data_IF_284492698111
#
_entry.id   IF_284492698111
#
_cell.length_a   1.000
_cell.length_b   1.000
_cell.length_c   1.000
_cell.angle_alpha   90.00
_cell.angle_beta   90.00
_cell.angle_gamma   90.00
#
_symmetry.space_group_name_H-M   'P 1'
#
loop_
_entity.id
_entity.type
_entity.pdbx_description
1 polymer ?
#
# COMPACT_ATOMS: atom_id res chain seq x y z
N UNK A 1 -30.56 7.71 -0.57
CA UNK A 1 -30.55 8.75 0.84
C UNK A 1 -29.04 8.60 1.67
N UNK A 2 -29.35 7.47 2.36
CA UNK A 2 -28.00 7.74 3.56
C UNK A 2 -26.71 8.73 3.18
N UNK A 3 -26.17 8.44 1.65
CA UNK A 3 -25.33 9.13 1.60
C UNK A 3 -25.61 10.66 0.71
N UNK A 4 -26.74 11.07 1.17
CA UNK A 4 -27.32 12.65 1.00
C UNK A 4 -27.58 12.24 -0.50
N UNK A 5 -27.59 11.53 -1.63
CA UNK A 5 -27.58 11.40 -2.83
C UNK A 5 -28.61 10.15 -3.08
N UNK A 6 -29.45 10.42 -4.35
CA UNK A 6 -30.74 9.54 -4.54
C UNK A 6 -30.25 8.64 -6.29
N UNK A 7 -29.50 9.35 -6.82
CA UNK A 7 -28.47 8.77 -7.98
C UNK A 7 -27.57 7.08 -7.58
N UNK A 8 -28.38 6.70 -8.04
CA UNK A 8 -27.22 4.57 -8.36
C UNK A 8 -26.42 4.92 -9.46
N UNK A 9 -24.88 4.28 -9.52
CA UNK A 9 -24.02 4.37 -10.63
C UNK A 9 -24.71 3.47 -11.13
N UNK A 10 -24.17 3.69 -12.76
CA UNK A 10 -24.48 2.68 -13.74
C UNK A 10 -23.52 1.86 -14.02
N UNK A 11 -23.00 0.47 -13.83
CA UNK A 11 -21.64 0.07 -14.24
C UNK A 11 -22.01 -1.32 -14.79
N UNK A 12 -23.05 -1.42 -16.16
CA UNK A 12 -24.15 -2.95 -16.03
C UNK A 12 -23.48 -2.84 -17.87
N UNK A 13 -22.02 -3.66 -17.45
CA UNK A 13 -21.16 -3.77 -18.83
C UNK A 13 -21.60 -4.07 -20.25
N UNK A 14 -22.66 -4.85 -20.36
CA UNK A 14 -23.23 -5.16 -21.57
C UNK A 14 -24.13 -4.02 -22.30
N UNK A 15 -24.83 -3.20 -21.46
CA UNK A 15 -25.82 -2.55 -21.80
C UNK A 15 -25.47 -0.77 -21.54
N UNK A 16 -23.97 -0.55 -21.43
CA UNK A 16 -23.19 0.16 -20.61
C UNK A 16 -22.95 1.45 -21.74
N UNK A 17 -23.88 2.20 -22.04
CA UNK A 17 -24.01 3.86 -22.52
C UNK A 17 -22.48 4.07 -22.42
N UNK A 18 -21.48 4.31 -23.00
CA UNK A 18 -20.25 4.87 -23.04
C UNK A 18 -20.63 6.61 -22.63
N UNK A 19 -21.26 7.34 -23.43
CA UNK A 19 -21.27 8.45 -23.56
C UNK A 19 -22.56 8.81 -22.00
N UNK A 20 -23.54 8.39 -22.12
CA UNK A 20 -25.29 8.65 -21.02
C UNK A 20 -24.53 8.73 -19.41
N UNK A 21 -23.91 6.63 -19.94
CA UNK A 21 -23.66 6.68 -18.06
C UNK A 21 -22.54 7.07 -17.79
N UNK A 22 -21.77 7.33 -18.35
CA UNK A 22 -20.84 7.75 -17.87
C UNK A 22 -20.41 9.04 -17.72
N UNK A 23 -21.67 10.19 -18.10
CA UNK A 23 -21.75 11.77 -17.71
C UNK A 23 -22.75 11.63 -16.19
N UNK A 24 -23.83 10.34 -16.50
CA UNK A 24 -24.52 9.70 -15.00
C UNK A 24 -23.73 9.56 -14.12
N UNK A 25 -22.42 8.31 -14.01
CA UNK A 25 -21.48 8.21 -13.13
C UNK A 25 -21.01 9.68 -12.65
N UNK A 26 -20.38 10.49 -13.77
CA UNK A 26 -19.80 11.81 -12.94
C UNK A 26 -20.49 12.72 -12.45
N UNK A 27 -21.53 12.82 -12.85
CA UNK A 27 -22.54 13.42 -12.09
C UNK A 27 -23.01 13.27 -10.66
N UNK A 28 -23.11 11.99 -10.39
CA UNK A 28 -23.11 10.95 -9.23
C UNK A 28 -21.78 11.28 -8.57
N UNK A 29 -20.67 11.17 -8.98
CA UNK A 29 -19.62 11.73 -8.43
C UNK A 29 -19.40 12.94 -7.65
N UNK A 30 -19.67 13.86 -8.49
CA UNK A 30 -20.11 15.41 -8.31
C UNK A 30 -20.63 15.90 -7.25
N UNK A 31 -22.01 14.84 -6.84
CA UNK A 31 -23.02 15.18 -6.06
C UNK A 31 -22.46 14.41 -4.61
N UNK A 32 -21.29 13.38 -4.51
CA UNK A 32 -20.63 12.63 -3.41
C UNK A 32 -19.15 13.17 -2.94
N UNK A 33 -19.29 13.90 -3.99
CA UNK A 33 -17.74 14.86 -3.78
C UNK A 33 -18.67 16.15 -2.69
N UNK A 34 -19.87 16.74 -3.20
CA UNK A 34 -20.10 17.91 -2.30
C UNK A 34 -20.62 17.41 -1.07
N UNK A 35 -20.97 16.02 -1.04
CA UNK A 35 -21.52 15.66 0.89
C UNK A 35 -20.49 15.11 1.38
N UNK A 36 -19.37 14.96 0.63
CA UNK A 36 -18.00 14.85 1.64
C UNK A 36 -17.00 16.40 2.54
N UNK A 37 -17.30 17.30 1.61
CA UNK A 37 -17.05 18.14 2.11
C UNK A 37 -17.92 19.61 2.56
N UNK A 38 -18.85 19.46 2.31
CA UNK A 38 -19.65 20.40 3.04
C UNK A 38 -19.75 19.94 4.65
N UNK A 39 -19.83 21.13 5.73
CA UNK A 39 -20.20 20.61 6.94
C UNK A 39 -21.15 19.89 7.61
N UNK A 40 -22.24 19.91 6.77
CA UNK A 40 -23.92 19.23 7.36
C UNK A 40 -23.80 18.42 6.05
N UNK A 41 -22.92 17.69 5.07
CA UNK A 41 -22.57 16.40 3.95
C UNK A 41 -22.86 15.61 4.88
N UNK A 42 -23.52 14.41 4.26
CA UNK A 42 -24.03 13.11 4.78
C UNK A 42 -22.56 12.21 4.82
N UNK A 43 -21.52 12.35 4.02
CA UNK A 43 -20.41 11.30 3.92
C UNK A 43 -18.85 12.42 4.66
N UNK A 44 -19.15 11.98 6.05
CA UNK A 44 -18.19 12.76 6.67
C UNK A 44 -16.55 12.14 6.78
N UNK A 45 -15.63 12.66 6.10
CA UNK A 45 -14.58 11.85 6.59
C UNK A 45 -13.19 12.49 7.34
N UNK A 46 -13.77 13.19 8.13
CA UNK A 46 -13.28 13.99 9.12
C UNK A 46 -12.12 13.04 10.20
N UNK A 47 -12.41 11.77 10.13
CA UNK A 47 -11.47 10.89 10.55
C UNK A 47 -10.92 9.66 9.92
N UNK A 48 -11.01 10.09 8.70
CA UNK A 48 -10.40 9.19 7.27
C UNK A 48 -11.21 8.52 7.02
N UNK A 49 -11.17 7.91 5.76
CA UNK A 49 -12.51 7.09 4.87
C UNK A 49 -12.30 5.56 5.62
N UNK A 50 -11.22 4.92 6.41
CA UNK A 50 -11.02 3.64 7.35
C UNK A 50 -11.80 3.77 8.46
N UNK A 51 -12.14 5.26 9.00
CA UNK A 51 -13.09 5.02 9.89
C UNK A 51 -14.72 5.17 9.76
N UNK A 52 -14.98 5.90 8.51
CA UNK A 52 -16.11 5.70 8.02
C UNK A 52 -16.72 4.44 7.61
N UNK A 53 -15.97 3.86 6.85
CA UNK A 53 -15.85 2.29 6.24
C UNK A 53 -16.19 1.41 7.37
N UNK A 54 -15.61 1.70 8.52
CA UNK A 54 -16.25 0.56 10.09
C UNK A 54 -17.33 0.41 10.27
N UNK A 55 -17.78 2.22 10.51
CA UNK A 55 -18.64 2.57 10.99
C UNK A 55 -20.13 1.87 10.45
N UNK A 56 -19.64 2.31 8.83
CA UNK A 56 -20.76 1.74 7.42
C UNK A 56 -20.56 0.07 8.06
N UNK A 57 -19.71 -0.17 7.87
CA UNK A 57 -19.82 -2.01 8.05
C UNK A 57 -20.31 -2.02 9.04
N UNK A 58 -20.61 -1.74 10.78
CA UNK A 58 -20.97 -2.19 11.40
C UNK A 58 -22.94 -1.80 11.28
N UNK A 59 -23.54 -1.33 10.90
CA UNK A 59 -24.63 -0.82 10.31
C UNK A 59 -25.19 -2.18 9.19
N UNK A 60 -24.39 -2.40 8.08
CA UNK A 60 -24.74 -2.19 6.99
C UNK A 60 -24.24 -3.76 6.82
N UNK A 61 -23.01 -4.53 7.55
CA UNK A 61 -22.27 -5.64 7.18
C UNK A 61 -20.86 -5.46 6.69
N UNK A 62 -19.96 -6.70 7.00
CA UNK A 62 -18.40 -6.74 6.67
C UNK A 62 -18.40 -5.91 4.98
N UNK A 63 -18.86 -6.53 4.33
CA UNK A 63 -19.03 -6.32 2.62
C UNK A 63 -18.92 -4.84 2.82
N UNK A 64 -18.93 -3.77 2.96
CA UNK A 64 -18.57 -2.15 2.83
C UNK A 64 -17.12 -2.23 3.28
N UNK A 65 -16.58 -2.97 4.19
CA UNK A 65 -15.27 -2.78 4.28
C UNK A 65 -14.40 -3.80 3.60
N UNK A 66 -14.89 -4.91 3.11
CA UNK A 66 -14.30 -5.92 2.27
C UNK A 66 -14.21 -5.10 0.51
N UNK A 67 -14.81 -4.02 0.60
CA UNK A 67 -14.85 -3.27 -0.66
C UNK A 67 -13.62 -1.97 -0.79
N UNK A 68 -13.13 -1.64 0.23
CA UNK A 68 -11.88 -0.50 0.63
C UNK A 68 -10.81 -0.69 0.44
N UNK A 69 -9.97 -1.00 -0.50
CA UNK A 69 -9.04 -1.79 -1.13
C UNK A 69 -8.00 0.00 0.42
N UNK A 70 -7.27 -0.91 1.20
CA UNK A 70 -6.53 -0.06 2.23
C UNK A 70 -5.21 -0.78 3.17
N UNK A 71 -4.15 -0.42 3.07
CA UNK A 71 -3.16 -0.42 4.30
C UNK A 71 -3.75 0.38 5.73
N UNK A 72 -3.68 -0.31 6.91
CA UNK A 72 -4.10 -0.19 8.07
C UNK A 72 -3.23 0.46 9.00
N UNK A 73 -3.30 1.51 10.13
CA UNK A 73 -1.67 1.46 10.62
C UNK A 73 -2.74 2.31 12.12
N UNK A 74 -2.35 1.84 13.25
CA UNK A 74 -2.64 1.73 14.49
C UNK A 74 -4.42 2.11 14.12
N UNK A 75 -4.83 2.78 15.17
CA UNK A 75 -6.12 3.24 15.47
C UNK A 75 -6.73 3.65 14.21
N UNK A 76 -6.52 4.82 13.57
CA UNK A 76 -7.53 5.51 12.68
C UNK A 76 -6.27 5.31 11.15
N UNK A 77 -5.22 5.33 11.39
CA UNK A 77 -4.60 4.93 10.48
C UNK A 77 -4.59 4.70 8.76
N UNK A 78 -4.66 5.10 8.07
CA UNK A 78 -5.03 4.25 6.67
C UNK A 78 -3.75 5.06 5.78
N UNK A 79 -3.85 3.85 4.33
CA UNK A 79 -3.38 4.28 3.07
C UNK A 79 -4.23 3.64 2.12
N UNK A 80 -4.22 4.43 0.62
CA UNK A 80 -4.79 3.76 0.18
C UNK A 80 -3.34 3.31 -1.06
N UNK A 81 -3.51 2.23 -1.62
CA UNK A 81 -2.12 1.72 -2.40
C UNK A 81 -2.30 2.91 -3.80
N UNK A 82 -1.07 2.90 -4.16
CA UNK A 82 -0.50 3.44 -5.56
C UNK A 82 -1.27 2.47 -6.49
N UNK A 83 -1.12 3.01 -7.94
CA UNK A 83 -1.93 2.84 -8.98
C UNK A 83 -1.49 1.35 -9.57
N UNK A 84 -0.11 0.48 -8.21
CA UNK A 84 1.20 -0.22 -8.92
C UNK A 84 0.03 -1.22 -7.99
N UNK A 85 0.16 -2.67 -8.98
CA UNK A 85 -0.69 -4.45 -8.97
C UNK A 85 0.45 -4.78 -8.65
N UNK A 86 1.04 -4.68 -7.33
CA UNK A 86 2.32 -5.97 -6.77
C UNK A 86 1.97 -5.73 -5.03
N UNK A 87 2.63 -6.94 -4.52
CA UNK A 87 2.00 -7.24 -3.02
C UNK A 87 2.92 -5.68 -2.20
N UNK A 88 3.83 -5.18 -2.84
CA UNK A 88 4.98 -4.69 -2.07
C UNK A 88 3.26 -2.89 -1.48
N UNK A 89 2.64 -2.39 -2.47
CA UNK A 89 1.63 -1.71 -1.71
C UNK A 89 0.88 -1.70 -0.75
N UNK A 90 1.44 -3.13 -0.20
CA UNK A 90 0.05 -3.85 0.88
C UNK A 90 0.97 -4.39 2.19
N UNK A 91 2.06 -4.00 1.78
CA UNK A 91 3.25 -4.45 2.74
C UNK A 91 3.16 -3.53 4.40
N UNK A 92 3.60 -4.18 5.36
CA UNK A 92 3.25 -4.23 6.70
C UNK A 92 4.77 -2.54 6.98
N UNK A 93 4.55 -1.57 5.82
CA UNK A 93 5.53 -0.61 6.08
C UNK A 93 5.55 0.42 7.31
N UNK A 94 6.37 1.06 8.36
CA UNK A 94 5.74 1.61 8.74
C UNK A 94 5.23 3.48 8.72
N UNK A 95 5.50 3.47 7.30
CA UNK A 95 5.49 5.01 6.56
C UNK A 95 4.78 4.13 5.40
N UNK A 96 3.62 4.17 4.61
CA UNK A 96 2.96 4.40 3.54
C UNK A 96 2.61 4.83 2.82
N UNK A 97 2.09 5.45 1.92
CA UNK A 97 1.62 6.46 1.13
C UNK A 97 2.73 7.45 0.39
N UNK A 98 4.10 7.59 0.96
CA UNK A 98 5.37 7.44 0.35
C UNK A 98 5.75 5.86 -0.32
N UNK A 99 6.62 5.85 -0.82
CA UNK A 99 7.08 5.03 -2.00
C UNK A 99 8.25 3.82 -1.13
N UNK A 100 7.94 4.05 -0.19
CA UNK A 100 8.69 3.41 0.79
C UNK A 100 9.05 1.69 0.86
N UNK A 101 8.82 1.57 -0.29
CA UNK A 101 8.12 0.23 -0.38
C UNK A 101 8.50 -0.39 -2.08
N UNK A 102 8.97 -1.66 -2.11
CA UNK A 102 8.90 -2.28 -3.38
C UNK A 102 7.37 -2.30 -4.29
N UNK A 103 7.97 -1.52 -5.21
CA UNK A 103 6.40 -1.25 -6.11
C UNK A 103 6.76 -1.97 -7.57
N UNK A 104 7.81 -2.68 -7.94
CA UNK A 104 8.12 -3.05 -8.89
C UNK A 104 7.09 -4.57 -9.35
N UNK A 105 7.29 -5.05 -10.71
CA UNK A 105 5.84 -6.15 -10.88
C UNK A 105 6.64 -7.56 -10.63
N UNK A 106 8.08 -7.65 -10.45
CA UNK A 106 8.11 -8.64 -10.25
C UNK A 106 7.99 -9.80 -9.23
N UNK A 107 7.76 -10.94 -9.38
CA UNK A 107 7.82 -12.01 -8.12
C UNK A 107 8.79 -11.92 -7.45
N UNK A 108 8.49 -11.83 -5.65
CA UNK A 108 9.12 -11.76 -5.24
C UNK A 108 9.00 -13.11 -3.78
N UNK A 109 9.43 -13.94 -3.05
CA UNK A 109 9.33 -14.06 -1.60
C UNK A 109 8.53 -13.17 -0.97
N UNK A 110 7.56 -13.28 -0.14
CA UNK A 110 7.24 -12.65 0.85
C UNK A 110 8.44 -11.81 1.56
N UNK A 111 9.42 -12.99 2.40
CA UNK A 111 9.54 -12.67 3.08
C UNK A 111 11.20 -11.76 2.81
N UNK A 112 11.72 -11.92 1.53
CA UNK A 112 12.27 -11.01 0.64
C UNK A 112 11.76 -9.64 0.04
N UNK A 113 10.64 -9.89 -0.60
CA UNK A 113 10.06 -8.52 -0.69
C UNK A 113 9.79 -7.58 1.01
N UNK A 114 10.09 -8.06 1.93
CA UNK A 114 9.84 -7.96 3.29
C UNK A 114 11.79 -6.76 3.14
N UNK A 115 12.71 -7.37 2.99
CA UNK A 115 13.69 -6.61 3.21
C UNK A 115 13.74 -5.89 2.08
N UNK A 116 13.66 -5.92 0.70
CA UNK A 116 13.32 -5.36 -0.28
C UNK A 116 12.65 -3.62 0.01
N UNK A 117 11.42 -3.72 0.33
CA UNK A 117 10.76 -2.97 1.11
C UNK A 117 11.36 -2.28 2.07
N UNK A 118 12.24 -2.48 3.06
CA UNK A 118 12.64 -1.89 3.59
C UNK A 118 14.52 -1.21 3.18
N UNK A 119 15.13 -2.33 2.23
CA UNK A 119 16.32 -1.61 1.42
C UNK A 119 15.37 0.03 0.90
N UNK A 120 14.57 -0.11 0.02
CA UNK A 120 13.76 1.03 -0.72
C UNK A 120 13.68 2.15 0.43
N UNK A 121 13.04 1.92 1.24
CA UNK A 121 12.80 2.67 2.43
C UNK A 121 14.32 3.35 2.58
N UNK A 122 14.99 2.90 3.15
CA UNK A 122 15.98 3.47 2.86
C UNK A 122 16.59 4.87 2.30
N UNK A 123 16.93 4.51 0.80
CA UNK A 123 17.01 5.06 -0.46
C UNK A 123 15.84 6.23 -0.54
N UNK A 124 14.94 5.82 -0.47
CA UNK A 124 13.61 7.42 -0.05
C UNK A 124 13.95 7.51 0.72
N UNK A 125 14.38 7.52 2.00
CA UNK A 125 14.65 8.89 2.72
C UNK A 125 15.93 9.57 2.84
N UNK A 126 16.80 9.02 2.30
CA UNK A 126 17.81 9.30 1.68
C UNK A 126 17.49 10.60 0.58
N UNK A 127 16.51 10.60 -0.43
CA UNK A 127 16.06 11.33 -1.29
C UNK A 127 15.10 12.41 -0.79
N UNK A 128 14.30 11.98 0.40
CA UNK A 128 13.15 12.88 1.00
C UNK A 128 13.94 14.02 2.40
N UNK A 129 15.39 13.31 2.33
CA UNK A 129 16.13 13.85 3.34
C UNK A 129 17.04 15.21 2.68
N UNK A 130 17.43 14.84 2.03
CA UNK A 130 18.14 15.67 0.85
C UNK A 130 17.50 16.69 -0.23
N UNK A 131 16.15 16.45 -0.09
CA UNK A 131 14.93 17.35 -0.92
C UNK A 131 14.99 17.04 -2.30
N UNK A 132 15.38 15.81 -2.83
CA UNK A 132 15.60 15.52 -4.42
C UNK A 132 14.84 15.16 -4.45
N UNK A 133 14.26 15.68 -5.53
CA UNK A 133 12.93 15.24 -6.47
C UNK A 133 12.89 13.55 -6.71
N UNK A 134 11.71 12.97 -5.96
CA UNK A 134 11.67 11.54 -6.56
C UNK A 134 11.96 11.36 -7.99
N UNK A 135 11.58 12.34 -8.83
CA UNK A 135 11.91 11.87 -10.32
C UNK A 135 13.33 11.21 -10.50
N UNK A 136 14.46 11.97 -9.94
CA UNK A 136 15.87 11.53 -10.06
C UNK A 136 15.77 10.17 -9.07
N UNK A 137 15.11 9.17 -9.01
CA UNK A 137 15.74 8.04 -8.37
C UNK A 137 16.32 7.18 -9.26
N UNK A 138 16.42 6.30 -8.99
CA UNK A 138 18.19 5.54 -9.35
C UNK A 138 18.92 6.40 -9.51
N UNK A 139 19.20 6.99 -10.28
CA UNK A 139 20.50 7.79 -10.62
C UNK A 139 21.12 8.51 -9.21
N UNK A 140 20.62 9.03 -8.73
CA UNK A 140 20.69 10.29 -7.50
C UNK A 140 20.84 9.29 -6.55
N UNK A 141 20.42 8.10 -6.00
CA UNK A 141 20.94 7.42 -5.13
C UNK A 141 21.93 6.74 -4.59
N UNK A 142 22.80 6.54 -5.73
CA UNK A 142 24.37 6.21 -6.18
C UNK A 142 25.22 7.58 -5.99
N UNK A 143 24.42 8.84 -6.46
CA UNK A 143 25.17 10.34 -6.34
C UNK A 143 25.14 10.92 -4.97
N UNK A 144 23.74 10.41 -3.83
CA UNK A 144 23.95 11.78 -2.74
C UNK A 144 24.48 11.06 -2.00
N UNK A 145 25.48 10.45 -1.67
CA UNK A 145 26.47 9.82 -0.54
C UNK A 145 27.73 10.57 -1.03
N UNK A 146 27.90 10.55 -2.20
CA UNK A 146 29.18 11.28 -3.22
C UNK A 146 29.08 12.95 -2.93
N UNK A 147 27.74 13.74 -3.24
CA UNK A 147 27.05 14.67 -3.20
C UNK A 147 28.06 15.42 -1.56
N UNK A 148 27.60 14.22 -0.66
CA UNK A 148 27.51 14.79 1.10
C UNK A 148 28.79 14.81 1.18
N UNK A 149 29.61 13.75 0.71
CA UNK A 149 30.94 13.90 0.60
C UNK A 149 32.18 15.21 0.02
N UNK A 150 31.80 15.48 -0.66
CA UNK A 150 31.97 16.52 -1.50
C UNK A 150 31.44 17.86 -0.82
N UNK A 151 30.52 18.02 -0.55
CA UNK A 151 30.07 19.55 0.41
C UNK A 151 30.50 19.57 1.59
N UNK A 152 30.67 18.39 2.43
CA UNK A 152 30.54 18.90 3.81
C UNK A 152 31.40 17.59 4.61
N UNK A 153 32.23 16.45 4.04
CA UNK A 153 32.89 15.46 4.20
C UNK A 153 32.41 14.71 5.24
N UNK A 154 31.11 14.48 5.61
CA UNK A 154 30.35 13.62 6.39
C UNK A 154 29.52 12.27 5.86
N UNK A 155 29.88 11.52 4.63
CA UNK A 155 29.12 10.69 3.89
C UNK A 155 28.78 9.44 4.86
N UNK A 156 29.70 8.85 5.75
CA UNK A 156 29.56 7.64 6.49
C UNK A 156 28.69 8.48 7.48
N UNK A 157 28.71 9.62 8.10
CA UNK A 157 27.85 9.68 8.96
C UNK A 157 26.40 10.17 8.63
N UNK A 158 25.84 10.56 7.85
CA UNK A 158 24.90 10.61 6.64
C UNK A 158 24.77 9.64 6.45
N UNK A 159 24.95 8.53 5.81
CA UNK A 159 24.43 6.90 5.58
C UNK A 159 24.19 6.74 7.14
N UNK A 160 24.84 6.40 8.01
CA UNK A 160 24.73 6.22 9.71
C UNK A 160 23.20 6.57 9.95
N UNK A 161 23.32 8.00 9.61
CA UNK A 161 22.27 9.04 10.23
C UNK A 161 20.96 8.28 9.70
N UNK A 162 20.58 8.00 8.15
CA UNK A 162 19.45 7.32 7.90
C UNK A 162 19.04 6.00 7.97
N UNK A 163 20.30 5.22 8.51
CA UNK A 163 20.08 3.53 8.97
C UNK A 163 19.26 3.69 10.52
N UNK A 164 19.88 4.53 11.37
CA UNK A 164 19.28 4.97 12.40
C UNK A 164 18.09 5.43 12.83
N UNK A 165 17.70 6.12 11.42
CA UNK A 165 16.69 7.19 11.33
C UNK A 165 15.57 5.97 10.87
N UNK A 166 15.73 5.05 9.42
CA UNK A 166 14.58 4.25 9.21
C UNK A 166 14.53 3.22 10.24
N UNK A 167 15.38 2.63 11.22
CA UNK A 167 15.35 1.91 12.45
C UNK A 167 14.41 2.57 13.20
N UNK A 168 14.56 3.10 13.87
CA UNK A 168 13.56 4.22 14.66
C UNK A 168 12.36 4.36 14.08
N UNK A 169 11.67 4.43 13.10
CA UNK A 169 10.89 4.77 12.47
C UNK A 169 9.96 3.28 12.33
N UNK A 170 10.52 2.31 11.83
CA UNK A 170 10.35 0.69 12.20
C UNK A 170 10.18 0.44 13.15
N UNK A 171 10.93 0.45 14.18
CA UNK A 171 10.32 0.27 15.56
C UNK A 171 9.07 0.86 16.10
N UNK A 172 8.59 1.74 15.81
CA UNK A 172 7.03 2.20 16.35
C UNK A 172 6.50 2.14 15.03
N UNK A 173 6.67 1.07 14.06
CA UNK A 173 5.64 0.35 12.96
C UNK A 173 4.28 -0.12 13.66
N UNK A 174 3.41 0.17 13.83
CA UNK A 174 2.08 0.16 14.32
C UNK A 174 0.91 -0.41 12.54
N UNK A 175 2.01 -0.61 11.88
CA UNK A 175 0.88 -1.18 10.65
C UNK A 175 -0.34 -2.63 11.44
N UNK A 176 -1.44 -3.03 10.86
CA UNK A 176 -2.19 -3.95 10.73
C UNK A 176 -2.61 -4.76 10.19
N UNK A 177 -2.69 -6.02 9.97
CA UNK A 177 -3.17 -6.94 8.93
C UNK A 177 -4.46 -6.44 8.28
N UNK A 178 -4.73 -7.01 6.94
CA UNK A 178 -5.69 -6.11 6.23
C UNK A 178 -6.84 -6.64 6.40
N UNK A 179 -7.27 -5.35 7.05
CA UNK A 179 -8.90 -5.79 7.35
C UNK A 179 -9.74 -5.96 5.76
N UNK A 180 -9.60 -5.98 4.80
CA UNK A 180 -10.32 -5.78 3.82
C UNK A 180 -9.83 -6.70 2.99
N UNK A 181 -10.93 -7.67 2.39
CA UNK A 181 -11.26 -9.28 1.50
C UNK A 181 -10.32 -8.58 0.00
N UNK A 182 -10.25 -7.39 -0.24
CA UNK A 182 -10.15 -7.02 -1.47
C UNK A 182 -8.31 -6.81 -1.48
N UNK A 183 -8.26 -6.70 -0.18
CA UNK A 183 -6.16 -6.63 -0.19
C UNK A 183 -5.52 -7.81 -0.49
N UNK A 184 -6.59 -8.95 -0.03
CA UNK A 184 -6.38 -10.55 -0.33
C UNK A 184 -6.40 -11.01 -1.33
N UNK A 185 -7.62 -10.45 -1.94
CA UNK A 185 -7.90 -10.77 -3.63
C UNK A 185 -6.92 -10.31 -4.69
N UNK A 186 -6.37 -9.06 -4.14
CA UNK A 186 -5.21 -8.39 -5.00
C UNK A 186 -4.08 -9.11 -5.31
N UNK A 187 -3.66 -9.49 -3.62
CA UNK A 187 -2.58 -10.45 -3.48
C UNK A 187 -2.36 -11.80 -4.11
N UNK A 188 -3.38 -12.23 -4.31
CA UNK A 188 -3.93 -13.74 -4.80
C UNK A 188 -4.13 -13.52 -6.05
N UNK A 189 -4.54 -12.81 -6.56
CA UNK A 189 -4.56 -12.56 -8.40
C UNK A 189 -3.14 -11.74 -8.88
N UNK A 190 -2.35 -11.13 -8.28
CA UNK A 190 -1.16 -10.70 -8.68
C UNK A 190 -0.48 -11.74 -8.72
N UNK A 191 -0.45 -12.95 -7.68
CA UNK A 191 0.36 -14.38 -7.84
C UNK A 191 0.04 -15.23 -8.80
N UNK A 192 -1.22 -15.42 -8.79
CA UNK A 192 -1.98 -15.86 -10.25
C UNK A 192 -1.47 -15.64 -11.78
N UNK A 193 -1.83 -14.19 -11.55
CA UNK A 193 -1.09 -13.74 -12.90
C UNK A 193 0.58 -13.59 -13.06
N UNK A 194 1.41 -13.84 -12.00
CA UNK A 194 2.50 -14.35 -12.64
C UNK A 194 2.83 -15.51 -12.94
N UNK A 195 2.07 -16.32 -12.31
CA UNK A 195 2.22 -18.36 -13.49
C UNK A 195 1.26 -18.05 -14.25
N UNK A 196 0.15 -17.68 -14.73
CA UNK A 196 -0.87 -17.81 -16.02
C UNK A 196 -0.44 -16.94 -16.98
N UNK A 197 -0.48 -15.45 -16.61
CA UNK A 197 -0.12 -14.70 -18.04
C UNK A 197 1.35 -14.15 -18.43
N UNK A 198 2.39 -14.37 -17.11
CA UNK A 198 3.58 -13.93 -17.29
C UNK A 198 4.23 -15.33 -17.14
N UNK A 199 3.69 -16.64 -17.20
CA UNK A 199 4.34 -17.65 -17.44
C UNK A 199 5.95 -18.28 -16.71
N UNK A 200 5.48 -17.37 -15.01
CA UNK A 200 6.88 -17.53 -14.14
C UNK A 200 6.44 -18.88 -13.61
N UNK A 201 7.37 -19.51 -13.66
CA UNK A 201 7.49 -21.16 -13.18
C UNK A 201 9.16 -20.96 -11.74
N UNK A 202 8.09 -20.75 -10.51
CA UNK A 202 9.44 -20.81 -9.36
C UNK A 202 8.73 -21.37 -8.21
N UNK A 203 9.12 -22.24 -7.77
CA UNK A 203 9.00 -23.22 -6.41
C UNK A 203 7.47 -22.32 -5.12
N UNK A 204 8.74 -21.26 -4.87
CA UNK A 204 8.10 -20.45 -4.11
C UNK A 204 7.15 -19.97 -4.45
N UNK A 205 6.61 -19.65 -5.68
CA UNK A 205 5.04 -18.73 -6.34
C UNK A 205 4.60 -19.86 -6.28
N UNK A 206 4.90 -20.86 -6.43
CA UNK A 206 3.85 -22.52 -6.64
C UNK A 206 3.50 -23.04 -5.64
N UNK A 207 4.34 -22.62 -4.53
CA UNK A 207 4.48 -22.75 -3.26
C UNK A 207 2.90 -21.96 -2.33
N UNK A 208 3.70 -20.49 -2.16
CA UNK A 208 2.38 -20.06 -1.88
C UNK A 208 1.01 -19.87 -2.47
N UNK A 209 1.15 -19.94 -4.11
CA UNK A 209 -0.60 -20.29 -4.70
C UNK A 209 -1.32 -21.64 -4.03
N UNK A 210 -0.74 -22.51 -4.00
CA UNK A 210 -1.18 -23.63 -3.03
C UNK A 210 -1.54 -23.65 -1.45
N UNK A 211 -0.97 -22.26 -0.67
CA UNK A 211 -1.57 -21.89 0.67
C UNK A 211 -2.90 -21.15 0.30
N UNK A 212 -2.71 -20.15 -0.76
CA UNK A 212 -3.85 -19.42 -1.28
C UNK A 212 -4.88 -20.09 -1.80
N UNK A 213 -5.25 -21.23 -2.24
CA UNK A 213 -6.16 -21.75 -2.80
C UNK A 213 -6.60 -23.29 -1.88
N UNK A 214 -5.74 -23.35 -1.10
CA UNK A 214 -6.11 -24.32 0.27
C UNK A 214 -7.07 -23.59 1.05
N UNK A 215 -6.75 -22.21 1.94
CA UNK A 215 -7.39 -21.19 2.46
C UNK A 215 -6.36 -19.95 2.73
N UNK A 216 -7.03 -19.34 1.59
CA UNK A 216 -7.01 -17.69 1.36
C UNK A 216 -6.58 -16.68 2.27
N UNK A 217 -7.07 -17.18 3.74
CA UNK A 217 -7.31 -16.15 4.85
C UNK A 217 -6.05 -16.55 5.68
N UNK A 218 -5.67 -17.58 5.81
CA UNK A 218 -4.33 -17.99 6.56
C UNK A 218 -3.27 -18.14 5.37
N UNK A 219 -3.14 -18.32 4.27
CA UNK A 219 -2.10 -17.56 3.69
C UNK A 219 -1.85 -16.13 3.83
N UNK A 220 -2.93 -15.44 3.52
CA UNK A 220 -2.61 -13.71 3.46
C UNK A 220 -1.93 -13.66 4.58
N UNK A 221 -2.70 -13.92 6.40
CA UNK A 221 -2.07 -13.56 7.15
C UNK A 221 -0.35 -14.01 7.22
N UNK A 222 -0.13 -14.82 6.69
CA UNK A 222 1.36 -15.96 6.60
C UNK A 222 2.19 -14.96 5.67
N UNK A 223 1.53 -14.82 4.48
CA UNK A 223 2.38 -14.08 3.61
C UNK A 223 2.55 -12.69 4.34
N UNK A 224 1.62 -11.98 4.89
CA UNK A 224 1.74 -10.56 5.65
C UNK A 224 2.76 -10.16 6.84
N UNK A 225 3.14 -11.48 7.21
CA UNK A 225 4.22 -12.07 8.12
C UNK A 225 5.61 -12.09 7.89
N UNK A 226 5.84 -12.84 6.87
CA UNK A 226 6.85 -13.10 5.90
C UNK A 226 7.53 -11.10 5.71
N UNK A 227 6.51 -10.83 4.75
CA UNK A 227 7.21 -9.66 4.50
C UNK A 227 7.52 -8.76 5.74
N UNK A 228 6.45 -8.41 6.71
CA UNK A 228 6.80 -7.73 8.04
C UNK A 228 8.01 -8.51 8.81
N UNK A 229 8.28 -9.84 8.85
CA UNK A 229 9.51 -9.76 9.42
C UNK A 229 10.87 -9.72 8.42
N UNK A 230 10.49 -10.10 7.40
CA UNK A 230 12.08 -9.07 6.31
C UNK A 230 12.20 -7.89 6.12
N UNK A 231 11.09 -6.93 6.68
CA UNK A 231 11.60 -5.45 7.09
C UNK A 231 12.16 -4.89 8.27
N UNK A 232 11.69 -5.98 9.61
CA UNK A 232 12.85 -6.15 10.49
C UNK A 232 14.25 -7.13 10.67
N UNK A 233 13.99 -7.88 9.74
CA UNK A 233 15.83 -8.09 9.32
C UNK A 233 16.17 -7.06 8.87
N UNK A 234 15.76 -6.34 8.39
CA UNK A 234 16.74 -5.10 7.62
C UNK A 234 16.60 -4.30 8.25
N UNK A 235 15.33 -2.95 9.22
CA UNK A 235 15.77 -2.13 9.45
C UNK A 235 15.74 -2.37 10.85
N UNK A 236 16.85 -2.49 11.82
CA UNK A 236 17.24 -2.92 13.12
C UNK A 236 17.41 -1.44 13.63
N UNK A 237 17.19 -1.05 15.13
CA UNK A 237 17.57 -0.12 15.84
C UNK A 237 19.32 -0.62 16.47
N UNK A 238 19.50 -1.85 15.87
CA UNK A 238 20.95 -2.59 16.09
C UNK A 238 20.84 -3.45 15.67
N UNK A 239 21.74 -3.02 14.58
CA UNK A 239 22.17 -4.57 13.66
C UNK A 239 23.37 -5.19 14.11
N UNK A 240 23.01 -6.34 13.91
CA UNK A 240 23.89 -7.95 14.21
C UNK A 240 24.71 -8.04 13.45
#
# INVERSE_FOLDING_TARGET
EDMGVAMTPKWHFQSFDVVEDSMHNAELGKRLLDEMVRPEGKISLNKGARKLARGLAREKGKPVMDRFVHTAFARQGWMVPNQYWTPGVLAPMAIMGKYYMHYGSRFMPPRDLGRENALRMLQELMLDNLGICRFHRAWAEDLMPDIIEKIYGLKDRFLASIGLTAGRITSRNASVFWESERNIDMVHTFLKNKQQVDNIHDPDLEHWLDLFDKDKHRAAFEFWYEMHKGTHETLRDFPV
#
